data_IF_655939372183
#
_entry.id   IF_655939372183
#
_cell.length_a   1.000
_cell.length_b   1.000
_cell.length_c   1.000
_cell.angle_alpha   90.00
_cell.angle_beta   90.00
_cell.angle_gamma   90.00
#
_symmetry.space_group_name_H-M   'P 1'
#
loop_
_entity.id
_entity.type
_entity.pdbx_description
1 polymer ?
#
# COMPACT_ATOMS: atom_id res chain seq x y z
N UNK A 1 55.13 17.44 -17.32
CA UNK A 1 54.01 17.20 -16.41
C UNK A 1 54.60 16.11 -15.61
N UNK A 2 55.15 16.27 -14.26
CA UNK A 2 55.93 15.30 -13.42
C UNK A 2 55.16 14.09 -13.07
N UNK A 3 55.58 12.87 -13.10
CA UNK A 3 55.05 11.55 -12.55
C UNK A 3 54.25 11.34 -11.60
N UNK A 4 54.46 12.35 -10.38
CA UNK A 4 54.11 12.36 -8.66
C UNK A 4 52.79 13.30 -8.72
N UNK A 5 52.82 13.61 -10.33
CA UNK A 5 51.08 15.02 -10.44
C UNK A 5 49.91 13.41 -10.82
N UNK A 6 50.59 12.45 -11.58
CA UNK A 6 49.59 11.81 -12.37
C UNK A 6 48.55 10.43 -11.40
N UNK A 7 50.25 10.23 -10.57
CA UNK A 7 49.64 9.17 -9.78
C UNK A 7 49.03 9.84 -8.24
N UNK A 8 49.19 11.15 -7.94
CA UNK A 8 47.92 11.50 -7.34
C UNK A 8 46.75 12.10 -7.58
N UNK A 9 46.46 12.16 -8.90
CA UNK A 9 45.34 12.58 -9.65
C UNK A 9 44.57 10.69 -9.93
N UNK A 10 45.78 9.71 -10.10
CA UNK A 10 44.78 8.71 -10.18
C UNK A 10 43.96 7.76 -8.96
N UNK A 11 44.87 8.44 -7.99
CA UNK A 11 44.58 7.48 -6.36
C UNK A 11 43.28 8.63 -5.90
N UNK A 12 43.39 9.82 -6.36
CA UNK A 12 42.03 10.39 -6.07
C UNK A 12 40.46 10.19 -6.73
N UNK A 13 40.62 9.51 -7.52
CA UNK A 13 39.51 8.81 -8.18
C UNK A 13 39.25 7.80 -7.86
N UNK A 14 40.09 6.83 -7.40
CA UNK A 14 39.68 5.25 -6.78
C UNK A 14 39.10 5.62 -5.30
N UNK A 15 39.60 6.14 -4.62
CA UNK A 15 39.64 6.44 -3.04
C UNK A 15 37.81 7.02 -3.00
N UNK A 16 37.78 8.41 -3.66
CA UNK A 16 36.67 9.32 -3.87
C UNK A 16 35.37 7.95 -3.97
N UNK A 17 35.59 7.59 -5.51
CA UNK A 17 34.47 6.94 -6.10
C UNK A 17 34.05 5.71 -5.24
N UNK A 18 34.96 4.98 -4.38
CA UNK A 18 34.79 3.85 -3.23
C UNK A 18 33.84 4.22 -1.77
N UNK A 19 34.06 5.34 -1.36
CA UNK A 19 33.53 6.23 -0.03
C UNK A 19 31.82 6.38 -0.58
N UNK A 20 32.50 7.36 -2.14
CA UNK A 20 30.47 7.60 -2.42
C UNK A 20 29.94 6.11 -2.88
N UNK A 21 29.80 5.08 -3.36
CA UNK A 21 29.43 4.03 -3.52
C UNK A 21 28.78 3.39 -1.99
N UNK A 22 29.82 3.58 -0.96
CA UNK A 22 29.65 2.69 0.31
C UNK A 22 28.64 3.44 1.18
N UNK A 23 28.78 5.00 0.63
CA UNK A 23 27.44 5.42 1.26
C UNK A 23 26.21 5.92 0.70
N UNK A 24 26.01 5.63 -1.00
CA UNK A 24 24.65 5.42 -1.55
C UNK A 24 24.53 4.12 -0.74
N UNK A 25 24.75 3.12 -0.92
CA UNK A 25 24.78 1.57 -0.66
C UNK A 25 24.46 1.37 1.18
N UNK A 26 24.68 2.11 1.61
CA UNK A 26 24.52 2.84 3.11
C UNK A 26 23.49 3.04 3.00
N UNK A 27 22.94 4.43 2.21
CA UNK A 27 22.15 5.34 2.10
C UNK A 27 20.48 4.21 1.50
N UNK A 28 20.82 3.62 0.82
CA UNK A 28 20.28 2.18 0.17
C UNK A 28 19.68 1.31 1.15
N UNK A 29 20.09 0.86 2.01
CA UNK A 29 20.24 -0.43 2.98
C UNK A 29 19.06 0.52 4.77
N UNK A 30 19.51 1.87 4.65
CA UNK A 30 18.87 2.69 5.19
C UNK A 30 17.46 2.56 5.59
N UNK A 31 17.40 3.15 4.03
CA UNK A 31 16.10 3.34 2.96
C UNK A 31 15.39 2.34 3.10
N UNK A 32 15.71 1.23 2.42
CA UNK A 32 15.24 -0.09 2.64
C UNK A 32 14.61 -0.71 4.10
N UNK A 33 15.52 0.12 5.24
CA UNK A 33 14.82 -0.82 6.25
C UNK A 33 14.35 0.68 7.10
N UNK A 34 14.06 1.68 7.07
CA UNK A 34 13.44 2.77 7.81
C UNK A 34 12.08 2.53 6.37
N UNK A 35 11.87 2.95 5.35
CA UNK A 35 10.86 2.80 4.31
C UNK A 35 9.33 2.11 4.36
N UNK A 36 10.24 0.83 4.91
CA UNK A 36 8.64 -0.46 5.27
C UNK A 36 7.75 -0.03 6.53
N UNK A 37 9.26 0.42 7.30
CA UNK A 37 8.43 0.82 9.02
C UNK A 37 7.94 2.47 8.83
N UNK A 38 8.54 3.33 7.70
CA UNK A 38 7.02 4.40 7.64
C UNK A 38 6.30 4.03 7.20
N UNK A 39 5.73 3.47 6.35
CA UNK A 39 4.53 3.03 6.07
C UNK A 39 3.65 2.09 6.81
N UNK A 40 4.34 1.32 7.67
CA UNK A 40 3.47 0.84 8.75
C UNK A 40 2.83 1.20 9.62
N UNK A 41 3.60 2.60 9.75
CA UNK A 41 3.39 4.38 10.94
C UNK A 41 2.43 4.67 10.91
N UNK A 42 1.91 4.17 9.18
CA UNK A 42 0.70 4.77 8.12
C UNK A 42 -0.78 4.00 8.36
N UNK A 43 -0.31 2.75 9.21
CA UNK A 43 -1.63 1.96 9.21
C UNK A 43 -2.77 2.45 9.60
N UNK A 44 -2.52 3.29 11.04
CA UNK A 44 -3.57 3.36 11.94
C UNK A 44 -4.48 4.40 10.98
N UNK A 45 -3.76 5.35 10.47
CA UNK A 45 -4.31 6.65 9.88
C UNK A 45 -5.44 6.03 8.40
N UNK A 46 -4.77 5.46 7.71
CA UNK A 46 -5.65 4.46 6.42
C UNK A 46 -6.59 3.77 7.69
N UNK A 47 -6.81 2.17 7.92
CA UNK A 47 -7.66 2.24 8.87
C UNK A 47 -8.73 2.79 9.23
N UNK A 48 -8.83 4.05 9.89
CA UNK A 48 -9.70 5.51 9.94
C UNK A 48 -10.11 5.72 8.81
N UNK A 49 -9.62 6.12 7.99
CA UNK A 49 -9.77 6.44 6.73
C UNK A 49 -10.63 6.18 5.93
N UNK A 50 -10.31 4.82 6.16
CA UNK A 50 -11.52 3.40 5.35
C UNK A 50 -12.36 3.22 6.35
N UNK A 51 -12.82 3.65 7.61
CA UNK A 51 -14.04 3.62 8.33
C UNK A 51 -14.92 4.70 8.03
N UNK A 52 -13.81 5.96 7.73
CA UNK A 52 -14.72 7.30 7.70
C UNK A 52 -15.42 6.90 6.45
N UNK A 53 -14.71 6.92 4.86
CA UNK A 53 -14.74 7.03 3.75
C UNK A 53 -16.02 5.72 4.26
N UNK A 54 -16.02 4.39 4.62
CA UNK A 54 -17.27 3.38 3.89
C UNK A 54 -18.59 4.34 4.80
N UNK A 55 -18.58 4.86 6.06
CA UNK A 55 -19.37 5.40 6.80
C UNK A 55 -20.31 6.34 6.03
N UNK A 56 -19.00 6.90 5.52
CA UNK A 56 -20.10 8.31 4.31
C UNK A 56 -20.43 7.43 2.96
N UNK A 57 -19.79 7.06 2.56
CA UNK A 57 -20.59 5.82 0.87
C UNK A 57 -21.92 5.23 1.65
N UNK A 58 -22.23 4.66 3.18
CA UNK A 58 -22.83 4.11 3.63
C UNK A 58 -24.30 5.17 3.81
N UNK A 59 -23.70 5.89 4.35
CA UNK A 59 -24.86 7.44 4.53
C UNK A 59 -25.46 8.00 3.34
N UNK A 60 -24.56 8.09 2.24
CA UNK A 60 -24.90 8.20 0.84
C UNK A 60 -25.36 7.41 0.44
N UNK A 61 -26.06 5.80 0.76
CA UNK A 61 -27.02 5.16 0.31
C UNK A 61 -25.92 4.32 -1.27
N UNK A 62 -24.87 4.28 -1.32
CA UNK A 62 -24.20 3.71 -2.35
C UNK A 62 -23.52 2.33 -1.69
N UNK A 63 -24.13 1.76 -0.46
CA UNK A 63 -23.76 0.50 -0.69
C UNK A 63 -25.52 -0.07 -0.12
N UNK A 64 -25.33 -0.96 -1.30
CA UNK A 64 -26.57 -1.53 -1.13
C UNK A 64 -27.35 -2.74 -0.27
N UNK A 65 -28.40 -2.18 -0.12
CA UNK A 65 -29.25 -2.63 1.26
C UNK A 65 -28.81 -4.52 1.55
N UNK A 66 -28.87 -5.34 0.70
CA UNK A 66 -28.38 -6.94 0.21
C UNK A 66 -27.14 -6.99 0.33
N UNK A 67 -26.30 -5.93 0.47
CA UNK A 67 -24.52 -6.61 0.63
C UNK A 67 -24.01 -5.39 1.62
N UNK A 68 -24.39 -4.59 2.67
CA UNK A 68 -23.98 -4.33 3.61
C UNK A 68 -23.34 -5.26 5.03
N UNK A 69 -23.98 -6.28 4.89
CA UNK A 69 -23.30 -7.16 5.89
C UNK A 69 -21.65 -7.61 5.61
N UNK A 70 -21.72 -7.89 4.06
CA UNK A 70 -20.36 -8.24 3.77
C UNK A 70 -19.32 -6.87 3.62
N UNK A 71 -20.17 -5.76 3.16
CA UNK A 71 -18.79 -4.54 3.01
C UNK A 71 -18.55 -4.23 4.56
N UNK A 72 -19.69 -4.40 5.78
CA UNK A 72 -19.58 -3.97 7.08
C UNK A 72 -17.95 -4.97 7.50
N UNK A 73 -18.19 -6.32 7.12
CA UNK A 73 -17.10 -7.07 7.79
C UNK A 73 -15.91 -6.68 6.83
N UNK A 74 -16.17 -6.00 5.67
CA UNK A 74 -14.76 -6.05 4.85
C UNK A 74 -13.90 -5.04 4.95
N UNK A 75 -14.92 -3.38 5.83
CA UNK A 75 -14.12 -2.27 6.07
C UNK A 75 -13.73 -2.74 7.90
N UNK A 76 -14.61 -3.57 8.59
CA UNK A 76 -13.72 -4.03 9.88
C UNK A 76 -12.57 -4.67 9.95
N UNK A 77 -12.37 -5.31 9.16
CA UNK A 77 -10.76 -5.53 9.03
C UNK A 77 -9.87 -4.82 8.69
N UNK A 78 -10.37 -3.56 8.68
CA UNK A 78 -9.37 -2.26 8.86
C UNK A 78 -8.94 -2.59 10.40
N UNK A 79 -9.77 -2.42 10.84
CA UNK A 79 -9.23 -2.25 12.58
C UNK A 79 -9.01 -3.53 13.06
N UNK A 80 -10.05 -5.18 13.08
CA UNK A 80 -10.49 -6.03 13.91
C UNK A 80 -8.84 -6.55 13.37
N UNK A 81 -8.58 -6.93 12.56
CA UNK A 81 -7.27 -8.24 12.05
C UNK A 81 -6.50 -7.30 12.02
N UNK A 82 -5.94 -6.01 12.40
CA UNK A 82 -5.00 -5.27 12.51
C UNK A 82 -4.15 -5.30 11.12
N UNK A 83 -4.71 -5.38 9.39
CA UNK A 83 -4.04 -5.34 8.47
C UNK A 83 -2.81 -4.95 8.66
N UNK A 84 -1.36 -5.01 7.90
CA UNK A 84 -0.55 -4.58 7.43
C UNK A 84 -0.97 -2.96 6.45
N UNK A 85 0.15 -2.00 6.29
CA UNK A 85 -0.45 -0.94 5.28
C UNK A 85 -0.60 -1.76 3.89
N UNK A 86 0.51 -3.12 3.36
CA UNK A 86 -0.42 -3.12 2.04
C UNK A 86 -2.40 -3.73 2.13
N UNK A 87 -2.46 -4.89 2.64
CA UNK A 87 -3.72 -5.26 3.37
C UNK A 87 -4.77 -3.84 3.18
N UNK A 88 -4.66 -2.96 3.94
CA UNK A 88 -5.11 -1.93 4.17
C UNK A 88 -5.16 -1.01 2.61
N UNK A 89 -4.27 -0.91 1.88
CA UNK A 89 -3.99 -0.81 0.71
C UNK A 89 -5.53 -1.54 -0.83
N UNK A 90 -5.46 -2.89 -0.52
CA UNK A 90 -6.40 -3.50 -1.45
C UNK A 90 -7.95 -3.42 -0.57
N UNK A 91 -8.17 -3.22 0.86
CA UNK A 91 -9.21 -2.72 1.59
C UNK A 91 -9.54 -2.26 0.90
N UNK A 92 -9.27 -1.00 0.59
CA UNK A 92 -9.63 0.79 0.56
C UNK A 92 -10.22 0.57 -1.18
N UNK A 93 -8.72 -0.10 -1.93
CA UNK A 93 -9.34 -0.07 -3.47
C UNK A 93 -10.53 -0.64 -3.89
N UNK A 94 -11.19 -2.14 -2.86
CA UNK A 94 -12.16 -3.08 -3.12
C UNK A 94 -13.19 -2.13 -2.89
N UNK A 95 -13.51 -1.41 -1.76
CA UNK A 95 -14.61 -0.13 -1.12
C UNK A 95 -14.72 0.65 -2.16
N UNK A 96 -13.62 1.25 -2.32
CA UNK A 96 -13.74 3.02 -3.72
C UNK A 96 -14.33 2.15 -4.76
N UNK A 97 -14.05 1.11 -5.28
CA UNK A 97 -14.57 0.40 -6.66
C UNK A 97 -15.84 -0.06 -6.64
N UNK A 98 -15.88 -0.94 -5.61
CA UNK A 98 -17.40 -2.18 -5.69
C UNK A 98 -18.37 -1.35 -5.70
N UNK A 99 -17.74 0.18 -4.61
CA UNK A 99 -19.49 0.86 -4.02
C UNK A 99 -19.04 2.47 -5.03
N UNK A 100 -18.48 2.49 -5.52
CA UNK A 100 -18.11 3.63 -6.64
C UNK A 100 -19.50 4.24 -7.58
N UNK A 101 -20.38 3.59 -7.63
CA UNK A 101 -21.75 3.78 -8.72
C UNK A 101 -22.72 3.58 -7.92
N UNK A 102 -22.61 2.86 -6.77
CA UNK A 102 -23.64 2.20 -5.88
C UNK A 102 -24.38 0.98 -6.14
N UNK A 103 -23.78 0.64 -7.26
CA UNK A 103 -24.38 -1.30 -7.61
C UNK A 103 -23.23 -1.79 -7.55
N UNK A 104 -23.53 -3.22 -6.54
CA UNK A 104 -22.58 -4.19 -7.03
C UNK A 104 -23.22 -5.56 -7.19
N UNK A 105 -21.77 -5.73 -8.16
CA UNK A 105 -21.95 -6.65 -9.03
C UNK A 105 -21.78 -8.64 -8.46
N UNK A 106 -22.25 -9.27 -8.63
CA UNK A 106 -22.19 -10.68 -7.81
C UNK A 106 -20.57 -11.10 -8.05
N UNK A 107 -19.72 -10.69 -9.17
CA UNK A 107 -18.49 -10.82 -9.25
C UNK A 107 -17.66 -10.17 -8.26
N UNK A 108 -17.72 -8.55 -7.89
CA UNK A 108 -17.25 -8.08 -6.50
C UNK A 108 -18.25 -8.34 -5.38
N UNK A 109 -19.03 -8.98 -5.58
CA UNK A 109 -19.33 -9.26 -3.61
C UNK A 109 -18.52 -10.71 -3.24
N UNK A 110 -18.42 -11.38 -4.82
CA UNK A 110 -17.53 -13.38 -4.86
C UNK A 110 -16.06 -12.70 -4.10
N UNK A 111 -15.62 -11.52 -4.73
CA UNK A 111 -14.15 -10.87 -4.35
C UNK A 111 -13.78 -10.32 -3.46
N UNK A 112 -14.90 -9.39 -2.79
CA UNK A 112 -15.18 -9.18 -1.14
C UNK A 112 -15.28 -10.42 -0.20
N UNK A 113 -16.03 -11.34 -0.66
CA UNK A 113 -15.63 -12.30 0.25
C UNK A 113 -14.21 -12.93 0.24
N UNK A 114 -13.88 -12.92 -1.09
CA UNK A 114 -12.57 -13.68 -0.75
C UNK A 114 -11.11 -12.70 -0.33
N UNK A 115 -11.57 -11.67 -0.55
CA UNK A 115 -10.78 -10.43 0.08
C UNK A 115 -10.44 -10.43 1.22
N UNK A 116 -12.14 -10.90 2.29
CA UNK A 116 -12.27 -10.78 3.75
C UNK A 116 -11.77 -12.36 4.22
N UNK A 117 -12.12 -13.68 3.59
CA UNK A 117 -11.05 -14.79 4.17
C UNK A 117 -9.39 -14.71 3.83
N UNK A 118 -8.91 -13.90 2.60
CA UNK A 118 -7.31 -13.87 2.81
C UNK A 118 -7.24 -12.64 3.40
N UNK A 119 -7.52 -11.87 4.32
CA UNK A 119 -7.19 -11.00 4.99
C UNK A 119 -7.18 -11.66 6.63
N UNK A 120 -8.10 -12.03 7.02
CA UNK A 120 -8.30 -12.74 8.10
C UNK A 120 -6.97 -13.92 8.51
N UNK A 121 -7.05 -14.69 7.44
CA UNK A 121 -6.05 -15.68 7.44
C UNK A 121 -4.77 -15.11 7.29
N UNK A 122 -4.48 -14.04 6.63
CA UNK A 122 -3.06 -13.07 6.66
C UNK A 122 -3.24 -11.81 7.42
N UNK A 123 -3.11 -11.66 8.01
CA UNK A 123 -3.46 -9.90 8.47
C UNK A 123 -2.05 -9.25 8.91
N UNK A 124 -0.86 -10.13 8.51
CA UNK A 124 0.47 -9.74 8.36
C UNK A 124 0.97 -9.61 7.03
N UNK A 125 -0.18 -9.80 6.04
CA UNK A 125 0.54 -9.92 4.22
C UNK A 125 1.25 -8.93 4.08
N UNK A 126 2.09 -9.12 3.83
CA UNK A 126 3.55 -8.52 3.18
C UNK A 126 2.82 -8.07 1.51
N UNK A 127 4.05 -7.02 0.93
CA UNK A 127 3.65 -6.39 -0.20
C UNK A 127 3.77 -7.95 -1.41
N UNK A 128 4.65 -8.61 -1.76
CA UNK A 128 4.42 -10.02 -2.06
C UNK A 128 3.66 -10.76 -2.55
N UNK A 129 2.91 -11.16 -1.05
CA UNK A 129 1.65 -12.09 -1.16
C UNK A 129 0.22 -11.27 -1.03
N UNK A 130 0.51 -9.99 -0.65
CA UNK A 130 -0.87 -9.09 -1.76
C UNK A 130 -0.80 -8.84 -3.24
N UNK A 131 0.53 -8.64 -3.53
CA UNK A 131 0.72 -8.46 -5.35
C UNK A 131 0.10 -10.31 -5.76
N UNK A 132 0.59 -11.23 -5.24
CA UNK A 132 0.22 -12.59 -5.88
C UNK A 132 -0.95 -12.68 -5.44
N UNK A 133 -2.16 -12.04 -4.74
CA UNK A 133 -3.47 -12.35 -4.36
C UNK A 133 -3.62 -11.35 -5.52
N UNK A 134 -3.82 -9.88 -5.25
CA UNK A 134 -4.59 -8.63 -6.76
C UNK A 134 -4.18 -9.43 -8.23
N UNK A 135 -2.82 -10.31 -8.61
CA UNK A 135 -2.93 -10.41 -9.26
C UNK A 135 -4.08 -11.77 -10.41
N UNK A 136 -4.51 -12.55 -9.20
CA UNK A 136 -5.26 -12.93 -9.50
C UNK A 136 -7.16 -12.77 -9.34
N UNK A 137 -6.65 -11.26 -9.58
CA UNK A 137 -7.91 -10.58 -8.75
C UNK A 137 -7.84 -8.90 -9.85
N UNK A 138 -8.19 -8.88 -11.42
CA UNK A 138 -7.96 -8.36 -12.12
C UNK A 138 -8.63 -6.35 -11.75
N UNK A 139 -9.66 -7.17 -11.44
CA UNK A 139 -10.51 -5.92 -10.67
C UNK A 139 -10.02 -4.92 -9.38
N UNK A 140 -9.52 -5.71 -8.48
CA UNK A 140 -8.00 -5.21 -7.69
C UNK A 140 -7.14 -4.88 -8.16
N UNK A 141 -6.40 -5.23 -8.70
CA UNK A 141 -5.16 -4.69 -9.65
C UNK A 141 -5.63 -2.98 -10.39
N UNK A 142 -6.71 -3.39 -11.53
CA UNK A 142 -7.38 -1.71 -11.71
C UNK A 142 -7.48 -0.95 -10.58
N UNK A 143 -8.13 -1.20 -9.72
CA UNK A 143 -8.46 -0.42 -8.08
C UNK A 143 -6.84 -0.12 -7.38
N UNK A 144 -6.40 -0.67 -7.35
CA UNK A 144 -4.93 -0.41 -6.73
C UNK A 144 -4.39 0.63 -7.88
N UNK A 145 -4.24 0.60 -8.66
CA UNK A 145 -3.96 1.48 -9.71
C UNK A 145 -4.12 2.87 -9.50
N UNK A 146 -5.13 2.80 -9.34
CA UNK A 146 -6.20 4.72 -8.57
C UNK A 146 -5.88 5.23 -7.55
N UNK A 147 -5.34 4.49 -6.17
CA UNK A 147 -5.36 4.98 -5.59
C UNK A 147 -4.50 5.90 -5.45
N UNK A 148 -5.13 7.26 -5.12
CA UNK A 148 -4.06 8.22 -5.18
C UNK A 148 -3.00 8.85 -4.17
N UNK A 149 -1.83 7.87 -4.22
CA UNK A 149 -0.57 8.21 -2.71
C UNK A 149 -0.56 9.54 -1.85
N UNK A 150 -1.22 10.39 -2.70
CA UNK A 150 -1.32 11.68 -2.10
C UNK A 150 -2.17 11.96 -0.82
N UNK A 151 -3.59 11.27 -1.17
CA UNK A 151 -4.82 10.55 -0.40
C UNK A 151 -4.89 9.55 0.76
N UNK A 152 -3.45 8.91 0.52
CA UNK A 152 -2.85 7.96 1.77
C UNK A 152 -1.83 8.70 2.85
N UNK A 153 -1.67 10.10 2.64
CA UNK A 153 -0.59 11.01 3.36
C UNK A 153 0.45 10.79 3.32
N UNK A 154 1.24 10.11 1.84
CA UNK A 154 2.84 9.59 1.47
C UNK A 154 3.36 10.28 0.75
N UNK A 155 2.47 11.52 0.26
CA UNK A 155 3.23 12.89 -0.06
C UNK A 155 2.93 13.78 0.50
N UNK A 156 4.02 14.95 1.03
CA UNK A 156 3.66 15.86 1.95
C UNK A 156 2.38 16.91 0.71
N UNK A 157 0.98 17.32 1.42
CA UNK A 157 0.32 17.98 1.24
C UNK A 157 0.56 19.41 0.75
N UNK A 158 0.69 19.79 -0.47
CA UNK A 158 0.94 21.36 -1.01
C UNK A 158 -0.06 22.38 -0.22
#
# INVERSE_FOLDING_TARGET
>A
MNEKQQKTLLLGCGVGCGVIILVAIVLLIVSMILFPRFLESKAPAIAESIQRDYADLKTAGRVPAENVAEYDALANLSTEAKPGFWGLLVIKAALDNHLADGKVSADEKAEAAKLTEFMKANPGAGFFKIKSFVSEHPDLEAGMGRIDPSALGLTPSR
#
